data_IF_770492463091
#
_entry.id   IF_770492463091
#
_cell.length_a   1.000
_cell.length_b   1.000
_cell.length_c   1.000
_cell.angle_alpha   90.00
_cell.angle_beta   90.00
_cell.angle_gamma   90.00
#
_symmetry.space_group_name_H-M   'P 1'
#
loop_
_entity.id
_entity.type
_entity.pdbx_description
1 polymer ?
#
# COMPACT_ATOMS: atom_id res chain seq x y z
N UNK A 1 -2.26 -19.22 31.17
CA UNK A 1 -1.22 -19.70 30.01
C UNK A 1 -1.17 -18.37 28.74
N UNK A 2 0.34 -18.06 29.22
CA UNK A 2 0.62 -17.06 28.39
C UNK A 2 0.83 -17.09 26.96
N UNK A 3 1.04 -16.19 26.55
CA UNK A 3 1.08 -16.37 25.10
C UNK A 3 3.15 -16.17 25.10
N UNK A 4 3.52 -17.72 23.87
CA UNK A 4 4.71 -17.61 24.17
C UNK A 4 5.63 -16.72 23.52
N UNK A 5 6.94 -16.18 23.99
CA UNK A 5 7.38 -14.98 23.79
C UNK A 5 8.40 -15.06 22.02
N UNK A 6 7.98 -13.98 20.77
CA UNK A 6 8.53 -14.25 20.08
C UNK A 6 10.01 -14.71 19.80
N UNK A 7 10.60 -15.33 19.59
CA UNK A 7 12.16 -15.45 18.80
C UNK A 7 12.20 -14.46 17.68
N UNK A 8 13.74 -14.00 17.87
CA UNK A 8 13.93 -12.97 17.04
C UNK A 8 13.92 -11.46 17.08
N UNK A 9 14.94 -10.74 16.08
CA UNK A 9 15.04 -9.23 16.53
C UNK A 9 13.42 -8.28 15.79
N UNK A 10 13.12 -7.79 16.91
CA UNK A 10 12.09 -6.31 16.95
C UNK A 10 12.26 -5.22 16.28
N UNK A 11 11.89 -5.13 15.12
CA UNK A 11 11.98 -3.92 14.39
C UNK A 11 10.40 -2.86 14.38
N UNK A 12 11.06 -1.73 14.85
CA UNK A 12 10.08 -0.73 14.68
C UNK A 12 10.32 0.10 14.11
N UNK A 13 9.25 0.17 13.00
CA UNK A 13 9.02 1.36 12.27
C UNK A 13 7.88 2.35 12.46
N UNK A 14 7.93 3.67 12.50
CA UNK A 14 7.14 4.82 12.32
C UNK A 14 7.02 5.63 11.05
N UNK A 15 6.24 5.53 10.75
CA UNK A 15 5.72 5.66 8.90
C UNK A 15 4.32 6.75 8.79
N UNK A 16 5.01 7.68 8.81
CA UNK A 16 4.30 9.57 8.33
C UNK A 16 3.77 9.07 6.99
N UNK A 17 1.93 8.94 6.84
CA UNK A 17 1.45 9.08 5.59
C UNK A 17 1.18 10.07 5.65
N UNK A 18 0.62 11.45 4.10
CA UNK A 18 0.36 12.24 3.92
C UNK A 18 -0.72 11.72 2.54
N UNK A 19 -2.19 11.84 2.26
CA UNK A 19 -2.81 11.39 1.77
C UNK A 19 -3.53 12.75 0.92
N UNK A 20 -4.60 12.54 -0.44
CA UNK A 20 -4.61 13.55 -1.02
C UNK A 20 -6.18 12.98 -1.01
N UNK A 21 -7.38 14.22 -0.48
CA UNK A 21 -8.63 13.34 -0.97
C UNK A 21 -8.94 13.66 -2.54
N UNK A 22 -10.01 12.74 -3.08
CA UNK A 22 -9.70 12.48 -4.44
C UNK A 22 -9.07 11.87 -5.40
N UNK A 23 -7.87 11.40 -4.83
CA UNK A 23 -6.42 10.36 -4.85
C UNK A 23 -6.67 9.37 -4.41
N UNK A 24 -6.32 9.40 -3.22
CA UNK A 24 -5.80 8.62 -1.78
C UNK A 24 -7.69 8.11 -0.81
N UNK A 25 -8.50 8.60 -1.28
CA UNK A 25 -10.19 8.50 -0.46
C UNK A 25 -10.29 6.64 -0.37
N UNK A 26 -10.27 6.09 -0.94
CA UNK A 26 -9.41 4.15 -0.72
C UNK A 26 -9.24 4.16 0.74
N UNK A 27 -8.12 4.67 0.32
CA UNK A 27 -6.88 4.90 1.69
C UNK A 27 -7.08 5.56 2.92
N UNK A 28 -7.71 6.84 2.60
CA UNK A 28 -8.11 7.35 3.61
C UNK A 28 -9.64 7.11 4.88
N UNK A 29 -10.40 6.22 3.46
CA UNK A 29 -11.46 5.59 3.96
C UNK A 29 -11.33 4.23 5.12
N UNK A 30 -10.45 3.86 4.21
CA UNK A 30 -9.61 2.43 5.00
C UNK A 30 -9.46 3.20 6.68
N UNK A 31 -8.57 3.61 6.43
CA UNK A 31 -7.58 3.91 7.58
C UNK A 31 -8.94 4.63 9.01
N UNK A 32 -9.75 5.43 8.68
CA UNK A 32 -11.10 6.44 9.18
C UNK A 32 -11.58 5.04 9.99
N UNK A 33 -12.06 4.12 8.70
CA UNK A 33 -13.08 3.27 9.73
C UNK A 33 -12.22 2.50 10.54
N UNK A 34 -11.55 2.68 10.96
CA UNK A 34 -10.20 1.44 11.51
C UNK A 34 -10.14 1.92 13.18
N UNK A 35 -10.08 1.78 14.68
CA UNK A 35 -10.24 2.67 15.64
C UNK A 35 -8.45 2.72 16.02
N UNK A 36 -8.36 4.20 16.25
CA UNK A 36 -6.79 4.57 16.34
C UNK A 36 -5.94 3.48 16.89
N UNK A 37 -6.24 2.78 17.80
CA UNK A 37 -5.54 1.56 18.76
C UNK A 37 -5.26 0.76 17.65
N UNK A 38 -6.31 0.17 16.68
CA UNK A 38 -5.84 -1.04 15.91
C UNK A 38 -5.71 -0.65 14.49
N UNK A 39 -5.16 0.74 13.89
CA UNK A 39 -4.61 0.92 12.84
C UNK A 39 -3.40 -0.26 12.63
N UNK A 40 -2.58 -0.23 13.34
CA UNK A 40 -1.22 -0.54 13.37
C UNK A 40 -0.95 -2.28 12.92
N UNK A 41 -2.72 -3.13 13.48
CA UNK A 41 -2.83 -4.27 13.18
C UNK A 41 -2.86 -4.18 11.50
N UNK A 42 -4.26 -3.66 11.26
CA UNK A 42 -4.98 -3.54 10.37
C UNK A 42 -4.38 -3.17 8.60
N UNK A 43 -3.41 -2.53 8.84
CA UNK A 43 -1.91 -2.10 8.43
C UNK A 43 -1.06 -3.28 8.05
N UNK A 44 -0.80 -4.24 8.68
CA UNK A 44 -0.48 -5.31 8.84
C UNK A 44 -1.06 -6.54 8.39
N UNK A 45 -2.05 -6.59 8.39
CA UNK A 45 -2.65 -7.50 7.77
C UNK A 45 -2.89 -7.12 6.53
N UNK A 46 -3.23 -5.91 5.85
CA UNK A 46 -3.29 -5.28 4.43
C UNK A 46 -1.66 -5.53 3.79
N UNK A 47 -0.79 -5.36 4.43
CA UNK A 47 0.27 -5.63 3.84
C UNK A 47 0.60 -7.26 4.03
N UNK A 48 0.34 -7.75 4.76
CA UNK A 48 0.63 -9.72 4.36
C UNK A 48 -0.15 -9.99 3.36
N UNK A 49 -1.70 -9.96 3.56
CA UNK A 49 -2.42 -10.25 2.48
C UNK A 49 -2.39 -9.64 1.24
N UNK A 50 -1.40 -9.31 0.71
CA UNK A 50 -1.20 -8.50 -0.89
C UNK A 50 -2.72 -7.40 -0.93
N UNK A 51 -3.75 -7.24 -0.22
CA UNK A 51 -5.08 -6.73 -0.54
C UNK A 51 -4.89 -5.30 -0.17
N UNK A 52 -4.16 -4.47 0.01
CA UNK A 52 -4.54 -2.91 -0.60
C UNK A 52 -5.10 -3.27 -1.79
N UNK A 53 -6.74 -3.56 -1.50
CA UNK A 53 -7.52 -3.45 -2.83
C UNK A 53 -7.25 -2.18 -3.82
N UNK A 54 -6.30 -1.94 -4.39
CA UNK A 54 -6.20 -1.16 -5.49
C UNK A 54 -4.68 -1.87 -5.92
N UNK A 55 -4.53 -2.80 -6.61
CA UNK A 55 -3.14 -3.28 -7.57
C UNK A 55 -3.22 -2.81 -8.93
N UNK A 56 -3.22 -1.40 -9.18
CA UNK A 56 -2.69 -1.59 -10.89
C UNK A 56 -0.98 -0.88 -10.32
N UNK A 57 -0.29 -1.50 -10.05
CA UNK A 57 0.38 -1.57 -10.57
C UNK A 57 0.93 -1.83 -11.93
N UNK A 58 0.23 -0.89 -12.81
CA UNK A 58 0.67 -0.98 -14.34
C UNK A 58 2.32 -1.45 -13.99
N UNK A 59 2.87 -1.94 -14.25
CA UNK A 59 4.47 -2.17 -14.68
C UNK A 59 4.36 -1.01 -16.20
N UNK A 60 4.69 0.09 -15.60
CA UNK A 60 5.20 1.21 -16.17
C UNK A 60 6.64 0.35 -17.22
N UNK A 61 6.29 -0.38 -18.16
CA UNK A 61 7.27 -0.43 -19.07
C UNK A 61 8.02 0.53 -19.18
N UNK A 62 9.56 -0.02 -18.97
CA UNK A 62 10.34 0.67 -18.97
C UNK A 62 10.43 1.83 -20.07
N UNK A 63 11.14 2.96 -19.72
CA UNK A 63 10.46 4.46 -20.48
C UNK A 63 10.77 4.11 -22.18
N UNK A 64 11.71 3.26 -22.57
CA UNK A 64 11.89 2.54 -23.98
C UNK A 64 10.69 2.25 -24.57
N UNK A 65 9.36 1.31 -24.08
CA UNK A 65 8.40 0.53 -24.78
C UNK A 65 7.43 2.09 -24.69
N UNK A 66 7.87 2.50 -23.96
CA UNK A 66 6.37 3.73 -23.99
C UNK A 66 6.56 4.52 -25.38
N UNK A 67 7.87 5.16 -25.61
CA UNK A 67 7.67 5.44 -27.03
C UNK A 67 7.63 4.80 -27.92
N UNK A 68 7.61 3.84 -28.21
CA UNK A 68 6.95 2.63 -29.42
C UNK A 68 5.73 2.73 -29.33
N UNK A 69 4.95 2.89 -28.28
CA UNK A 69 3.31 3.15 -28.23
C UNK A 69 3.33 4.63 -28.94
N UNK A 70 3.46 5.71 -28.22
CA UNK A 70 3.47 7.05 -28.83
C UNK A 70 3.84 7.36 -30.22
N UNK A 71 4.04 6.27 -31.04
CA UNK A 71 4.47 6.26 -32.34
C UNK A 71 3.75 5.92 -33.24
N UNK A 72 2.96 4.83 -32.57
CA UNK A 72 2.26 3.92 -33.57
C UNK A 72 0.39 4.74 -33.08
N UNK A 73 0.37 5.52 -32.21
CA UNK A 73 -0.85 6.59 -32.18
C UNK A 73 -0.77 8.02 -33.02
N UNK A 74 0.64 8.11 -33.42
CA UNK A 74 0.47 9.54 -34.16
C UNK A 74 0.73 9.11 -35.32
N UNK A 75 0.53 7.72 -36.01
CA UNK A 75 0.29 7.52 -37.53
C UNK A 75 -1.79 7.25 -37.84
#
# INVERSE_FOLDING_TARGET
>A
MGRPRKTGNLFVFRVKLRLWEGEDDDLIAFLQAIPEGKRASAIKTALRSGRIETLVMDDFGDEDDLASLADDLLM
#
